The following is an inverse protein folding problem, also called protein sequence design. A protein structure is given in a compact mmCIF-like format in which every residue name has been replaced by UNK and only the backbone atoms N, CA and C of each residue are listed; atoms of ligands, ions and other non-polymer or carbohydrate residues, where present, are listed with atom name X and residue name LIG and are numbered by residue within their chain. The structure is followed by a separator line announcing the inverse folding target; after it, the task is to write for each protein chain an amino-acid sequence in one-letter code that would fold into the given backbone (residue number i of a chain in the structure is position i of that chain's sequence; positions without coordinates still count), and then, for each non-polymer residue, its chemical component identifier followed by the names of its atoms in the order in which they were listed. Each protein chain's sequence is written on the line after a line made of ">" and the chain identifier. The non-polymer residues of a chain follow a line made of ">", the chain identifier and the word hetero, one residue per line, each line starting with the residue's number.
data_IF_987328699841
#
_entry.id   IF_987328699841
#
_cell.length_a   1.000
_cell.length_b   1.000
_cell.length_c   1.000
_cell.angle_alpha   90.00
_cell.angle_beta   90.00
_cell.angle_gamma   90.00
#
_symmetry.space_group_name_H-M   'P 1'
#
loop_
_entity.id
_entity.type
_entity.pdbx_description
1 polymer ?
#
# COMPACT_ATOMS: atom_id res chain seq x y z
N UNK A 1 -15.08 -31.82 12.44
CA UNK A 1 -14.01 -31.43 11.60
C UNK A 1 -13.81 -30.19 11.83
N UNK A 2 -12.42 -29.76 12.43
CA UNK A 2 -11.55 -29.08 12.92
C UNK A 2 -11.42 -28.24 11.76
N UNK A 3 -12.14 -27.18 10.39
CA UNK A 3 -11.13 -26.89 9.28
C UNK A 3 -9.66 -26.09 9.75
N UNK A 4 -8.76 -26.66 9.64
CA UNK A 4 -7.48 -25.53 9.98
C UNK A 4 -7.49 -24.38 8.65
N UNK A 5 -7.35 -23.39 9.71
CA UNK A 5 -7.40 -22.05 9.30
C UNK A 5 -5.99 -21.81 9.38
N UNK A 6 -4.68 -21.06 8.42
CA UNK A 6 -3.55 -21.02 8.67
C UNK A 6 -3.52 -19.63 10.06
N UNK A 7 -2.73 -19.96 10.84
CA UNK A 7 -2.19 -18.62 11.46
C UNK A 7 -1.61 -17.30 10.22
N UNK A 8 -2.36 -16.37 11.20
CA UNK A 8 -1.77 -14.41 10.38
C UNK A 8 -0.21 -14.77 9.89
N UNK A 9 0.32 -15.33 11.01
CA UNK A 9 1.87 -15.78 10.65
C UNK A 9 2.54 -16.27 9.52
N UNK A 10 1.68 -17.53 9.10
CA UNK A 10 2.10 -18.18 8.33
C UNK A 10 1.70 -17.45 6.94
N UNK A 11 0.40 -16.74 7.14
CA UNK A 11 0.21 -16.09 5.92
C UNK A 11 1.12 -14.43 5.49
N UNK A 12 1.41 -14.09 6.20
CA UNK A 12 2.30 -13.33 6.62
C UNK A 12 3.67 -13.83 5.65
N UNK A 13 4.39 -14.69 6.39
CA UNK A 13 5.55 -15.25 6.13
C UNK A 13 5.41 -15.69 4.80
N UNK A 14 4.60 -16.57 4.06
CA UNK A 14 4.69 -16.56 3.09
C UNK A 14 4.47 -15.87 2.04
N UNK A 15 3.57 -15.08 2.20
CA UNK A 15 3.80 -13.16 1.50
C UNK A 15 5.12 -12.68 1.24
N UNK A 16 5.68 -12.39 2.63
CA UNK A 16 7.16 -11.96 2.57
C UNK A 16 8.39 -12.83 1.77
N UNK A 17 8.06 -14.67 1.74
CA UNK A 17 9.18 -15.56 1.01
C UNK A 17 8.19 -15.26 -0.60
N UNK A 18 7.19 -14.89 -0.78
CA UNK A 18 7.30 -15.04 -1.91
C UNK A 18 7.78 -13.66 -2.63
N UNK A 19 7.52 -12.37 -1.85
CA UNK A 19 7.99 -11.37 -2.38
C UNK A 19 9.40 -10.94 -2.57
N UNK A 20 10.25 -11.67 -1.40
CA UNK A 20 11.65 -12.22 -1.34
C UNK A 20 12.40 -12.91 -2.60
N UNK A 21 11.72 -13.89 -2.87
CA UNK A 21 12.17 -14.85 -4.00
C UNK A 21 11.82 -14.55 -4.93
N UNK A 22 10.70 -13.58 -5.73
CA UNK A 22 9.76 -12.92 -7.17
C UNK A 22 11.08 -12.04 -7.49
N UNK A 23 11.67 -11.21 -6.01
CA UNK A 23 12.25 -10.21 -5.88
C UNK A 23 13.43 -9.82 -5.31
N UNK A 24 14.35 -11.11 -5.50
CA UNK A 24 15.31 -11.25 -4.77
C UNK A 24 17.03 -9.89 -4.58
N UNK A 25 16.90 -9.07 -5.42
CA UNK A 25 17.41 -8.05 -5.95
C UNK A 25 17.34 -6.70 -6.34
N UNK A 26 17.83 -5.96 -5.61
CA UNK A 26 17.30 -4.28 -5.62
C UNK A 26 16.44 -4.07 -5.13
N UNK A 27 15.50 -2.65 -5.34
CA UNK A 27 14.31 -1.81 -4.45
C UNK A 27 13.14 -2.43 -4.98
N UNK A 28 12.38 -3.23 -4.02
CA UNK A 28 11.40 -3.62 -4.46
C UNK A 28 10.06 -2.81 -3.85
N UNK A 29 9.26 -2.04 -4.30
CA UNK A 29 8.30 -1.39 -4.16
C UNK A 29 6.85 -2.30 -3.82
N UNK A 30 6.40 -2.65 -3.13
CA UNK A 30 4.80 -3.43 -2.67
C UNK A 30 4.01 -2.33 -2.42
N UNK A 31 2.50 -2.26 -3.11
CA UNK A 31 1.41 -1.69 -2.77
C UNK A 31 0.56 -2.75 -2.33
N UNK A 32 -0.25 -2.02 -0.88
CA UNK A 32 -1.35 -2.76 -0.22
C UNK A 32 -2.54 -2.27 -0.65
N UNK A 33 -3.15 -2.16 -1.81
CA UNK A 33 -4.41 -1.72 -1.63
C UNK A 33 -5.84 -2.06 -0.62
N UNK A 34 -5.83 -1.31 0.20
CA UNK A 34 -7.01 -1.26 1.26
C UNK A 34 -8.10 -0.21 1.28
N UNK A 35 -9.56 -0.45 1.85
CA UNK A 35 -10.55 0.77 1.50
C UNK A 35 -10.21 1.30 2.85
N UNK A 36 -10.26 0.64 4.17
CA UNK A 36 -9.77 1.01 5.67
C UNK A 36 -8.31 0.82 5.68
N UNK A 37 -8.23 2.19 6.09
CA UNK A 37 -6.42 2.84 6.29
C UNK A 37 -6.24 2.08 7.94
N UNK A 38 -6.79 1.99 8.65
CA UNK A 38 -6.38 1.30 9.50
C UNK A 38 -5.86 -0.49 9.65
N UNK A 39 -6.83 -0.82 8.36
CA UNK A 39 -6.79 -2.13 8.26
C UNK A 39 -5.71 -2.31 7.53
N UNK A 40 -5.18 -1.68 6.65
CA UNK A 40 -4.04 -2.06 5.09
C UNK A 40 -2.97 -1.45 5.84
N UNK A 41 -3.09 -0.52 7.36
CA UNK A 41 -1.80 0.27 7.72
C UNK A 41 -1.20 -0.78 8.95
N UNK A 42 -2.26 -1.82 9.70
CA UNK A 42 -1.68 -2.70 10.23
C UNK A 42 -1.26 -4.12 9.74
N UNK A 43 -1.97 -4.01 8.41
CA UNK A 43 -1.47 -5.54 7.51
C UNK A 43 0.11 -4.76 6.40
N UNK A 44 0.08 -3.95 7.05
CA UNK A 44 1.27 -3.93 6.32
C UNK A 44 2.64 -4.02 7.15
N UNK A 45 2.25 -3.28 8.26
CA UNK A 45 3.40 -3.74 9.87
C UNK A 45 3.55 -4.84 9.98
N UNK A 46 2.51 -5.52 10.02
CA UNK A 46 2.50 -6.98 10.18
C UNK A 46 3.22 -8.00 9.17
N UNK A 47 3.27 -7.68 7.73
CA UNK A 47 3.75 -8.13 6.56
C UNK A 47 4.89 -7.44 6.73
N UNK A 48 5.59 -6.38 7.00
CA UNK A 48 7.26 -5.38 7.53
C UNK A 48 7.86 -6.47 8.64
N UNK A 49 7.10 -6.91 9.50
CA UNK A 49 7.31 -7.82 10.74
C UNK A 49 7.88 -9.48 10.23
N UNK A 50 7.07 -9.80 9.34
CA UNK A 50 7.86 -10.82 8.45
C UNK A 50 8.97 -10.64 7.64
N UNK A 51 9.11 -9.94 6.87
CA UNK A 51 10.20 -9.50 6.10
C UNK A 51 11.19 -9.49 6.81
N UNK A 52 10.91 -8.55 8.15
CA UNK A 52 12.16 -8.17 8.98
C UNK A 52 13.08 -9.52 9.53
N UNK A 53 12.09 -10.47 9.98
CA UNK A 53 12.37 -11.87 10.38
C UNK A 53 12.95 -12.77 9.47
N UNK A 54 12.52 -12.20 8.05
CA UNK A 54 13.27 -13.26 6.86
C UNK A 54 14.84 -12.55 6.49
N UNK A 55 14.98 -11.23 7.66
CA UNK A 55 16.28 -10.65 7.84
C UNK A 55 16.64 -9.62 6.75
N UNK A 56 15.54 -9.14 5.99
CA UNK A 56 15.67 -8.09 5.10
C UNK A 56 15.34 -6.40 5.53
N UNK A 57 15.71 -5.68 5.11
CA UNK A 57 15.62 -4.05 5.33
C UNK A 57 14.07 -3.94 4.55
N UNK A 58 13.27 -3.60 5.23
CA UNK A 58 12.19 -2.83 4.91
C UNK A 58 11.59 -1.81 5.54
N UNK A 59 10.58 -0.77 4.53
CA UNK A 59 10.32 0.30 5.52
C UNK A 59 8.89 0.39 4.64
N UNK A 60 7.71 1.33 5.78
CA UNK A 60 6.23 1.46 5.53
C UNK A 60 6.18 2.55 5.49
N UNK A 61 5.49 2.95 4.38
CA UNK A 61 4.81 4.13 3.92
C UNK A 61 3.08 4.16 4.10
N UNK A 62 2.45 4.91 4.37
CA UNK A 62 0.91 5.31 4.31
C UNK A 62 0.62 6.63 3.49
N UNK A 63 -0.29 5.81 2.53
CA UNK A 63 -0.98 7.08 1.89
C UNK A 63 -1.18 8.29 2.49
N UNK A 64 -1.75 7.76 3.73
CA UNK A 64 -2.59 9.06 4.38
C UNK A 64 -1.46 9.95 5.47
N UNK A 65 -0.25 9.76 4.86
CA UNK A 65 0.96 10.40 5.00
C UNK A 65 1.31 11.51 3.77
N UNK A 66 0.90 11.81 3.09
CA UNK A 66 0.94 11.92 1.93
C UNK A 66 0.05 12.76 1.26
N UNK A 67 -1.38 13.24 2.10
CA UNK A 67 -2.79 13.97 1.85
C UNK A 67 -2.40 15.25 1.66
N UNK A 68 -3.17 15.46 0.52
CA UNK A 68 -3.57 17.30 0.27
C UNK A 68 -3.69 17.72 1.44
N UNK A 69 -3.30 18.90 1.57
CA UNK A 69 -4.11 19.97 3.06
C UNK A 69 -5.65 19.90 2.44
N UNK A 70 -6.31 20.18 3.77
CA UNK A 70 -7.80 20.36 3.46
C UNK A 70 -8.22 21.23 2.63
N UNK A 71 -7.93 22.75 2.18
CA UNK A 71 -8.16 23.29 1.43
C UNK A 71 -7.84 23.34 -0.35
N UNK A 72 -7.57 22.18 -0.14
CA UNK A 72 -7.61 21.40 -1.77
C UNK A 72 -8.57 20.31 -1.67
N UNK A 73 -8.56 19.74 -0.62
CA UNK A 73 -9.75 18.65 -0.71
C UNK A 73 -10.89 18.81 -0.64
N UNK A 74 -11.09 20.35 -0.07
CA UNK A 74 -13.00 20.40 -0.02
C UNK A 74 -13.23 21.44 -1.27
N UNK A 75 -12.56 20.92 -2.54
CA UNK A 75 -13.19 21.65 -3.65
C UNK A 75 -14.66 21.70 -3.81
N UNK A 76 -15.21 21.92 -4.00
CA UNK A 76 -16.40 22.33 -4.32
C UNK A 76 -17.00 22.09 -5.59
N UNK A 77 -16.18 22.58 -6.41
CA UNK A 77 -16.26 22.69 -8.24
C UNK A 77 -16.54 20.73 -8.49
N UNK A 78 -15.86 20.07 -7.22
CA UNK A 78 -16.14 18.73 -7.31
C UNK A 78 -16.94 17.95 -6.58
N UNK A 79 -17.53 17.04 -7.76
CA UNK A 79 -18.84 16.10 -7.17
C UNK A 79 -18.39 15.11 -5.67
N UNK A 80 -19.37 15.47 -4.79
CA UNK A 80 -19.00 15.19 -3.37
C UNK A 80 -18.58 13.93 -3.59
N UNK A 81 -19.14 13.12 -4.57
CA UNK A 81 -18.97 11.01 -4.72
C UNK A 81 -17.45 11.35 -5.78
N UNK A 82 -16.65 11.77 -5.94
CA UNK A 82 -15.58 12.03 -6.64
C UNK A 82 -14.43 12.57 -6.19
N UNK A 83 -14.87 13.60 -4.98
CA UNK A 83 -13.81 14.03 -3.96
C UNK A 83 -12.56 13.48 -3.55
N UNK A 84 -12.99 11.97 -2.93
CA UNK A 84 -12.45 10.79 -1.58
C UNK A 84 -10.98 10.88 -2.99
N UNK A 85 -11.90 9.86 -4.09
CA UNK A 85 -10.84 9.62 -5.26
C UNK A 85 -9.61 10.48 -5.36
N UNK A 86 -10.54 11.65 -6.25
CA UNK A 86 -9.25 12.79 -6.92
C UNK A 86 -8.79 13.49 -6.10
N UNK A 87 -9.23 13.89 -4.92
CA UNK A 87 -8.49 14.55 -4.01
C UNK A 87 -7.88 14.23 -2.75
N UNK A 88 -8.03 13.23 -2.40
CA UNK A 88 -7.26 12.78 -1.12
C UNK A 88 -6.12 12.84 -0.94
N UNK A 89 -5.18 12.34 -1.82
CA UNK A 89 -3.72 12.37 -1.71
C UNK A 89 -2.87 13.06 -3.07
N UNK A 90 -2.12 13.55 -2.49
CA UNK A 90 -1.04 14.47 -3.08
C UNK A 90 0.33 13.07 -3.69
N UNK A 91 -0.22 12.38 -4.83
CA UNK A 91 0.42 11.64 -5.37
C UNK A 91 1.64 11.57 -5.99
N UNK A 92 1.95 13.18 -7.06
CA UNK A 92 2.99 14.05 -7.37
C UNK A 92 4.06 13.83 -6.49
N UNK A 93 3.36 14.30 -4.97
CA UNK A 93 4.47 14.80 -4.02
C UNK A 93 5.31 13.07 -3.70
N UNK A 94 3.86 11.94 -3.53
CA UNK A 94 4.61 10.58 -2.85
C UNK A 94 5.50 10.38 -4.21
N UNK A 95 5.40 10.38 -5.68
CA UNK A 95 6.48 10.05 -6.35
C UNK A 95 7.52 10.83 -6.17
N UNK A 96 7.67 12.19 -6.32
CA UNK A 96 8.74 12.96 -6.32
C UNK A 96 9.26 12.62 -4.74
N UNK A 97 8.97 12.78 -3.57
CA UNK A 97 10.17 12.21 -2.74
C UNK A 97 10.28 10.92 -1.84
N UNK A 98 9.54 9.87 -2.19
CA UNK A 98 8.85 8.68 -1.47
C UNK A 98 9.77 7.78 -3.21
N UNK A 99 8.45 7.79 -4.07
CA UNK A 99 8.60 6.17 -4.76
C UNK A 99 9.87 6.37 -5.76
N UNK A 100 9.65 7.24 -6.38
CA UNK A 100 10.65 7.67 -7.62
C UNK A 100 12.53 7.65 -7.04
N UNK A 101 12.47 8.48 -5.92
CA UNK A 101 13.96 7.95 -5.42
C UNK A 101 14.14 6.65 -4.44
N UNK A 102 12.91 6.50 -4.00
CA UNK A 102 13.78 4.67 -3.77
C UNK A 102 13.93 3.72 -4.49
N UNK A 103 13.31 3.80 -5.82
CA UNK A 103 13.51 3.07 -6.78
C UNK A 103 14.88 3.27 -7.72
N UNK A 104 15.14 4.31 -7.62
CA UNK A 104 16.35 5.34 -8.29
C UNK A 104 18.31 4.13 -7.41
N UNK A 105 17.79 3.97 -6.11
CA UNK A 105 18.41 3.02 -5.20
C UNK A 105 19.80 3.74 -4.86
N UNK A 106 20.80 3.41 -4.41
CA UNK A 106 22.24 3.75 -4.01
C UNK A 106 21.95 4.71 -2.60
N UNK A 107 23.09 5.81 -2.34
CA UNK A 107 22.47 6.38 -1.61
C UNK A 107 21.77 7.93 -1.65
N UNK A 108 20.49 7.87 -2.72
CA UNK A 108 19.57 8.49 -2.81
C UNK A 108 18.59 8.32 -1.73
N UNK A 109 18.46 9.62 -0.80
CA UNK A 109 17.40 9.85 0.14
C UNK A 109 16.03 9.31 -0.26
N UNK A 110 15.09 9.43 0.47
CA UNK A 110 13.31 9.14 0.22
C UNK A 110 12.91 9.76 1.88
N UNK A 111 11.65 9.95 1.77
CA UNK A 111 11.04 10.47 2.86
C UNK A 111 9.66 9.57 2.40
N UNK A 112 9.34 9.15 4.10
CA UNK A 112 8.34 7.97 4.40
C UNK A 112 7.07 8.95 4.86
N UNK A 113 7.09 9.98 5.22
CA UNK A 113 6.02 10.76 5.54
C UNK A 113 6.20 12.39 5.30
N UNK A 114 4.90 13.44 4.77
CA UNK A 114 5.48 14.63 4.13
C UNK A 114 3.67 15.10 4.93
N UNK A 115 3.22 14.64 5.38
CA UNK A 115 2.02 15.51 5.48
C UNK A 115 1.36 14.53 7.14
N UNK A 116 0.58 15.51 8.38
CA UNK A 116 0.53 14.94 9.26
C UNK A 116 -1.05 15.26 9.56
N UNK A 117 -1.82 14.28 8.95
CA UNK A 117 -3.36 14.00 8.79
C UNK A 117 -4.29 14.61 10.21
N UNK A 118 -3.67 14.38 11.04
CA UNK A 118 -4.44 14.27 12.76
C UNK A 118 -4.13 16.26 12.89
N UNK A 119 -2.88 16.63 12.77
CA UNK A 119 -2.29 18.14 13.31
C UNK A 119 -3.02 19.14 11.58
N UNK A 120 -3.38 18.64 10.38
CA UNK A 120 -3.70 18.97 9.27
C UNK A 120 -2.31 19.65 8.83
N UNK A 121 -1.20 19.58 8.92
CA UNK A 121 -0.04 20.59 8.53
C UNK A 121 0.94 19.17 7.70
N UNK A 122 1.89 20.70 7.05
CA UNK A 122 3.00 19.45 6.43
C UNK A 122 4.28 18.91 7.16
N UNK A 123 4.74 17.91 7.17
CA UNK A 123 5.54 17.35 7.84
C UNK A 123 6.74 17.84 7.67
N UNK A 124 8.29 18.24 8.55
CA UNK A 124 8.95 18.15 8.24
C UNK A 124 9.73 17.17 7.48
N UNK A 125 10.80 17.61 6.52
CA UNK A 125 11.33 16.00 5.93
C UNK A 125 11.94 14.89 6.46
N UNK A 126 11.74 14.13 6.78
CA UNK A 126 12.79 13.25 7.68
C UNK A 126 13.46 12.05 6.48
N UNK A 127 14.69 12.30 6.01
CA UNK A 127 15.06 11.51 4.55
C UNK A 127 15.67 10.64 5.36
N UNK A 128 15.39 9.43 4.65
CA UNK A 128 16.33 8.36 5.02
C UNK A 128 17.00 7.59 3.55
N UNK A 129 18.29 6.84 3.60
CA UNK A 129 18.44 5.74 3.16
C UNK A 129 18.11 4.15 3.34
N UNK A 130 18.26 3.29 2.54
CA UNK A 130 18.55 2.36 2.92
C UNK A 130 19.52 0.96 2.23
N UNK A 131 19.70 -0.09 2.49
CA UNK A 131 20.86 -0.83 1.35
C UNK A 131 20.28 -1.26 0.26
N UNK A 132 20.77 -2.09 -0.62
CA UNK A 132 20.21 -2.46 -1.82
C UNK A 132 19.18 -3.01 -2.38
N UNK A 133 19.05 -4.44 -1.70
CA UNK A 133 17.96 -4.87 -1.25
C UNK A 133 16.83 -4.95 -0.96
N UNK A 134 16.28 -3.56 0.10
CA UNK A 134 15.43 -3.59 0.78
C UNK A 134 14.12 -3.16 -0.12
N UNK A 135 12.96 -3.54 0.93
CA UNK A 135 11.08 -3.69 0.48
C UNK A 135 10.92 -2.54 0.83
N UNK A 136 9.58 -1.73 0.25
CA UNK A 136 9.18 -0.52 0.73
C UNK A 136 7.52 -0.91 0.45
N UNK A 137 7.30 -0.97 1.75
CA UNK A 137 5.35 -1.07 1.68
C UNK A 137 4.87 0.04 1.47
N UNK A 138 3.95 0.32 0.85
CA UNK A 138 3.21 1.60 0.80
C UNK A 138 1.75 0.92 0.75
N UNK A 139 0.81 1.67 1.69
CA UNK A 139 -0.95 1.24 2.41
C UNK A 139 -1.97 2.24 2.12
N UNK A 140 -2.61 1.84 1.55
CA UNK A 140 -3.89 3.07 2.14
C UNK A 140 -5.00 2.86 0.74
N UNK A 141 -5.59 3.35 0.51
CA UNK A 141 -7.13 3.34 -0.60
C UNK A 141 -5.93 4.15 -1.47
N UNK A 142 -7.04 3.18 -2.62
CA UNK A 142 -6.22 3.97 -3.95
C UNK A 142 -5.30 3.76 -4.67
N UNK A 143 -4.48 2.41 -3.96
CA UNK A 143 -2.97 2.77 -4.13
C UNK A 143 -3.09 1.87 -5.69
N UNK A 144 -3.63 1.07 -6.12
CA UNK A 144 -3.74 0.77 -7.56
C UNK A 144 -4.32 1.55 -9.07
N UNK A 145 -4.54 2.78 -8.38
CA UNK A 145 -4.66 3.62 -9.64
C UNK A 145 -4.33 3.98 -10.54
N UNK A 146 -4.31 3.98 -11.97
CA UNK A 146 -3.58 4.51 -13.16
C UNK A 146 -2.70 5.23 -12.90
N UNK A 147 -2.27 6.35 -12.13
CA UNK A 147 -1.38 6.92 -12.40
C UNK A 147 0.41 6.26 -11.64
N UNK A 148 -0.27 5.15 -10.81
CA UNK A 148 1.09 4.34 -9.98
C UNK A 148 1.10 3.33 -10.76
N UNK A 149 0.67 2.83 -11.77
CA UNK A 149 1.09 1.19 -13.04
C UNK A 149 2.42 1.72 -13.24
N UNK A 150 2.74 0.74 -13.22
CA UNK A 150 4.57 0.68 -13.19
C UNK A 150 5.50 0.97 -11.97
N UNK A 151 4.95 1.96 -10.96
CA UNK A 151 5.41 1.99 -9.72
C UNK A 151 5.95 0.32 -9.09
N UNK A 152 4.71 -0.13 -8.84
CA UNK A 152 5.04 -0.90 -8.02
C UNK A 152 5.31 -2.64 -8.74
N UNK A 153 6.13 -3.30 -7.90
CA UNK A 153 6.84 -4.54 -8.58
C UNK A 153 5.61 -5.73 -7.88
N UNK A 154 5.11 -4.99 -6.87
CA UNK A 154 3.85 -6.20 -6.85
C UNK A 154 3.04 -5.46 -5.86
N UNK A 155 1.75 -5.71 -6.75
CA UNK A 155 0.43 -5.18 -5.40
C UNK A 155 -0.41 -6.38 -4.98
N UNK A 156 -1.11 -6.11 -3.81
CA UNK A 156 -1.90 -6.47 -2.58
C UNK A 156 -3.03 -5.69 -2.64
N UNK A 157 -4.11 -6.56 -3.04
CA UNK A 157 -5.35 -6.17 -2.78
C UNK A 157 -5.94 -6.98 -1.49
N UNK A 158 -6.26 -6.18 -0.36
CA UNK A 158 -7.12 -6.16 0.53
C UNK A 158 -8.50 -6.09 0.46
N UNK A 159 -9.30 -7.41 1.07
CA UNK A 159 -10.87 -7.33 0.20
C UNK A 159 -11.88 -7.83 1.23
N UNK A 160 -12.52 -7.05 1.57
CA UNK A 160 -13.35 -7.89 2.62
C UNK A 160 -14.96 -8.30 2.43
N UNK A 161 -14.71 -8.91 0.60
CA UNK A 161 -16.09 -9.53 0.15
C UNK A 161 -17.37 -8.55 0.44
N UNK A 162 -17.46 -7.32 0.57
CA UNK A 162 -18.72 -6.60 1.04
C UNK A 162 -18.34 -5.15 -0.03
N UNK A 163 -19.34 -4.49 -0.88
CA UNK A 163 -19.07 -3.21 -1.41
C UNK A 163 -19.32 -2.19 -0.71
N UNK A 164 -18.52 -0.79 -0.71
CA UNK A 164 -17.92 -0.58 -1.98
C UNK A 164 -16.14 0.19 -1.79
N UNK A 165 -15.87 -0.60 -2.60
CA UNK A 165 -14.74 0.18 -3.55
C UNK A 165 -15.13 1.27 -4.45
N UNK A 166 -14.46 2.33 -3.51
CA UNK A 166 -15.14 3.85 -3.81
C UNK A 166 -15.17 3.95 -5.84
N UNK A 167 -16.60 4.34 -5.83
CA UNK A 167 -17.39 4.05 -6.96
C UNK A 167 -16.17 5.08 -8.66
N UNK A 168 -16.00 5.97 -8.34
CA UNK A 168 -14.96 7.29 -8.97
C UNK A 168 -13.62 6.00 -9.05
N UNK A 169 -12.74 4.87 -8.45
CA UNK A 169 -12.55 4.46 -8.09
C UNK A 169 -12.12 3.10 -9.48
N UNK A 170 -13.63 2.43 -8.71
CA UNK A 170 -13.92 1.65 -9.85
C UNK A 170 -14.46 2.28 -11.53
N UNK A 171 -14.93 3.10 -11.62
CA UNK A 171 -14.74 3.60 -12.71
C UNK A 171 -13.75 3.49 -13.81
N UNK A 172 -12.05 4.32 -12.67
CA UNK A 172 -11.43 3.95 -13.62
C UNK A 172 -10.52 2.85 -13.87
N UNK A 173 -10.30 1.62 -12.94
CA UNK A 173 -9.83 0.42 -12.51
C UNK A 173 -10.86 -0.75 -12.24
N UNK A 174 -10.52 -1.91 -11.92
CA UNK A 174 -10.61 -2.95 -11.63
C UNK A 174 -8.96 -3.94 -10.42
N UNK A 175 -9.76 -3.05 -9.08
CA UNK A 175 -8.07 -3.13 -8.09
C UNK A 175 -8.08 -5.00 -8.01
N UNK A 176 -9.27 -5.43 -7.77
CA UNK A 176 -9.53 -6.97 -7.95
C UNK A 176 -8.69 -7.72 -8.85
N UNK A 177 -9.56 -7.18 -10.49
CA UNK A 177 -8.27 -7.66 -11.26
C UNK A 177 -6.80 -7.53 -11.85
N UNK A 178 -6.32 -6.02 -11.18
CA UNK A 178 -5.16 -5.44 -11.16
C UNK A 178 -4.05 -6.36 -10.13
N UNK A 179 -4.61 -6.53 -8.68
CA UNK A 179 -3.67 -6.70 -8.10
C UNK A 179 -3.39 -8.85 -8.25
N UNK A 180 -2.10 -9.29 -8.72
CA UNK A 180 -1.72 -10.63 -8.59
C UNK A 180 -1.93 -11.29 -6.90
N UNK A 181 -1.98 -10.73 -5.84
CA UNK A 181 -2.33 -10.99 -4.83
C UNK A 181 -3.94 -10.55 -4.05
N UNK A 182 -4.72 -11.33 -3.52
CA UNK A 182 -5.81 -11.05 -3.72
C UNK A 182 -6.00 -11.41 -2.08
N UNK A 183 -5.85 -10.75 -0.59
CA UNK A 183 -6.14 -11.18 0.52
C UNK A 183 -7.65 -10.85 0.90
N UNK A 184 -8.73 -12.09 1.67
CA UNK A 184 -9.92 -12.13 2.23
C UNK A 184 -9.43 -11.19 4.09
N UNK A 185 -9.31 -10.25 4.46
CA UNK A 185 -9.03 -9.36 5.07
C UNK A 185 -10.83 -9.27 6.19
N UNK A 186 -12.03 -9.77 5.90
CA UNK A 186 -12.73 -9.57 6.86
C UNK A 186 -12.63 -10.05 8.23
N UNK A 187 -11.61 -10.74 8.73
CA UNK A 187 -11.47 -11.04 9.94
C UNK A 187 -9.62 -10.39 9.82
N UNK A 188 -9.12 -9.31 10.18
CA UNK A 188 -7.60 -9.05 10.28
C UNK A 188 -6.81 -9.97 11.02
N UNK A 189 -7.28 -11.11 12.26
CA UNK A 189 -6.62 -11.82 12.80
C UNK A 189 -6.57 -13.47 12.05
N UNK A 190 -7.48 -13.37 10.88
CA UNK A 190 -7.28 -14.92 10.06
C UNK A 190 -7.50 -14.35 8.63
N UNK A 191 -6.17 -13.71 7.99
CA UNK A 191 -6.17 -12.85 6.87
C UNK A 191 -6.41 -14.20 5.92
N UNK A 192 -7.08 -14.90 4.59
CA UNK A 192 -6.76 -15.82 3.74
C UNK A 192 -6.35 -15.35 2.13
N UNK A 193 -5.48 -16.05 1.92
CA UNK A 193 -5.06 -15.43 -0.10
C UNK A 193 -6.35 -16.06 -0.46
N UNK A 194 -7.14 -15.22 -1.25
CA UNK A 194 -8.05 -15.71 -2.54
C UNK A 194 -7.32 -16.12 -3.55
N UNK A 195 -8.03 -16.94 -4.08
CA UNK A 195 -7.38 -17.40 -5.88
C UNK A 195 -8.80 -16.83 -6.45
N UNK A 196 -8.74 -16.12 -7.64
CA UNK A 196 -9.62 -15.78 -8.52
C UNK A 196 -9.57 -16.49 -9.30
N UNK A 197 -10.74 -17.49 -8.90
CA UNK A 197 -11.47 -18.81 -9.61
C UNK A 197 -11.21 -18.23 -11.49
N UNK A 198 -9.90 -18.39 -12.24
CA UNK A 198 -9.80 -18.24 -13.46
C UNK A 198 -10.47 -19.00 -14.06
N UNK A 199 -11.83 -19.09 -14.49
CA UNK A 199 -12.84 -19.46 -15.55
C UNK A 199 -12.33 -19.06 -16.55
#
# INVERSE_FOLDING_TARGET
>A
MTKWAPQKADVLDALAAEVLHNYSRGRVAVAIDGDDPAVSSAFAEDLAAAIRRAGHGVFVAHLTDFQRPRAERDDVSIAAEERAYRLRYDYELLRRVLLDPFKLGGSTGFVLAAFDAVREEQRQPRWRTAGRDAVLLVDGEFALRPELRGTWNLSIRLDTQEPPVDAAYRATTDPRRLAPVLIDIRDPEHPRRVFADSC
#
